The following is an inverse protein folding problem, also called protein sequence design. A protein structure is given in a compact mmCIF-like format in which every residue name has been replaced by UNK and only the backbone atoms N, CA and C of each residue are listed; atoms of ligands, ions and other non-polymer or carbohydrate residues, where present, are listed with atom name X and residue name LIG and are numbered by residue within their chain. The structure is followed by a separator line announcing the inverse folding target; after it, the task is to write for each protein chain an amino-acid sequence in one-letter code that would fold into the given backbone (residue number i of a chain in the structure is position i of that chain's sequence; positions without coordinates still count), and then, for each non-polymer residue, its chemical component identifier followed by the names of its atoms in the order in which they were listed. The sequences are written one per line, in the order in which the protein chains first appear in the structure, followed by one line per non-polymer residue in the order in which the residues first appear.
data_IF_534047609266
#
_entry.id   IF_534047609266
#
_cell.length_a   1.000
_cell.length_b   1.000
_cell.length_c   1.000
_cell.angle_alpha   90.00
_cell.angle_beta   90.00
_cell.angle_gamma   90.00
#
_symmetry.space_group_name_H-M   'P 1'
#
loop_
_entity.id
_entity.type
_entity.pdbx_description
1 polymer ?
#
# COMPACT_ATOMS: atom_id res chain seq x y z
N UNK A 1 25.07 -7.71 -0.25
CA UNK A 1 24.62 -9.54 0.51
C UNK A 1 23.32 -9.28 0.46
N UNK A 2 22.50 -10.32 -0.16
CA UNK A 2 20.99 -10.10 -0.21
C UNK A 2 20.72 -10.83 1.66
N UNK A 3 19.80 -10.45 1.98
CA UNK A 3 19.46 -10.72 3.27
C UNK A 3 18.57 -11.78 3.15
N UNK A 4 19.37 -13.15 3.64
CA UNK A 4 18.53 -14.67 3.83
C UNK A 4 17.42 -14.26 4.34
N UNK A 5 16.11 -14.54 3.85
CA UNK A 5 15.11 -14.67 4.17
C UNK A 5 14.63 -15.87 5.30
N UNK A 6 14.23 -15.23 6.39
CA UNK A 6 13.87 -15.83 7.48
C UNK A 6 13.19 -16.89 7.47
N UNK A 7 14.34 -17.95 7.36
CA UNK A 7 13.85 -19.12 7.97
C UNK A 7 13.07 -19.33 9.00
N UNK A 8 11.69 -20.22 8.79
CA UNK A 8 11.16 -20.37 9.86
C UNK A 8 11.92 -21.61 10.63
N UNK A 9 12.78 -21.36 11.33
CA UNK A 9 13.86 -22.10 11.88
C UNK A 9 13.20 -23.02 12.96
N UNK A 10 13.10 -24.36 13.20
CA UNK A 10 12.17 -25.16 14.27
C UNK A 10 13.58 -25.92 14.82
N UNK A 11 14.10 -25.25 16.13
CA UNK A 11 15.18 -25.79 16.75
C UNK A 11 14.78 -27.12 17.56
N UNK A 12 14.57 -28.15 16.69
CA UNK A 12 14.29 -29.41 17.62
C UNK A 12 15.67 -29.76 18.76
N UNK A 13 15.69 -29.41 19.77
CA UNK A 13 16.38 -29.80 20.60
C UNK A 13 15.96 -31.53 21.25
N UNK A 14 17.07 -32.21 20.43
CA UNK A 14 17.23 -33.51 19.91
C UNK A 14 18.09 -33.90 21.73
N UNK A 15 17.27 -34.65 22.40
CA UNK A 15 17.89 -35.14 23.78
C UNK A 15 19.04 -35.91 23.27
N UNK A 16 20.21 -36.48 24.10
CA UNK A 16 21.29 -37.08 24.19
C UNK A 16 20.96 -38.69 23.36
N UNK A 17 22.13 -39.16 22.86
CA UNK A 17 22.11 -40.49 22.21
C UNK A 17 21.66 -40.69 20.78
N UNK A 18 22.59 -40.28 20.11
CA UNK A 18 23.06 -40.30 18.41
C UNK A 18 22.35 -39.12 17.79
N UNK A 19 24.22 -38.54 17.47
CA UNK A 19 23.98 -37.70 16.57
C UNK A 19 24.15 -37.05 14.90
N UNK A 20 22.39 -37.23 14.92
CA UNK A 20 21.95 -37.11 13.58
C UNK A 20 21.71 -35.57 13.67
N UNK A 21 22.34 -34.56 13.40
CA UNK A 21 21.68 -33.12 13.11
C UNK A 21 21.07 -33.04 11.73
N UNK A 22 19.85 -33.56 11.63
CA UNK A 22 19.27 -33.76 10.64
C UNK A 22 18.95 -32.00 10.49
N UNK A 23 19.25 -31.69 9.26
CA UNK A 23 18.72 -30.36 8.70
C UNK A 23 17.72 -30.48 7.97
N UNK A 24 16.35 -30.56 8.35
CA UNK A 24 15.41 -30.28 7.74
C UNK A 24 14.77 -28.74 6.73
N UNK A 25 15.92 -28.78 5.56
CA UNK A 25 15.67 -27.72 5.01
C UNK A 25 13.66 -27.45 4.64
N UNK A 26 12.99 -27.24 5.16
CA UNK A 26 11.34 -27.22 5.05
C UNK A 26 11.13 -26.07 3.84
N UNK A 27 10.80 -26.25 2.48
CA UNK A 27 10.08 -25.77 1.62
C UNK A 27 8.77 -25.72 1.93
N UNK A 28 8.04 -24.55 2.79
CA UNK A 28 6.62 -24.11 2.58
C UNK A 28 6.21 -24.36 1.27
N UNK A 29 4.59 -25.15 1.04
CA UNK A 29 4.23 -25.43 -0.18
C UNK A 29 4.21 -23.65 -0.54
N UNK A 30 4.46 -23.47 -2.07
CA UNK A 30 4.31 -22.23 -2.56
C UNK A 30 2.99 -21.74 -2.16
N UNK A 31 3.03 -19.97 -1.72
CA UNK A 31 2.31 -19.42 -1.52
C UNK A 31 1.19 -19.62 -2.95
N UNK A 32 -0.15 -19.39 -2.82
CA UNK A 32 -1.18 -19.09 -3.53
C UNK A 32 -0.59 -18.01 -5.04
N UNK A 33 -0.36 -18.62 -5.84
CA UNK A 33 -0.19 -17.33 -6.83
C UNK A 33 -0.96 -16.39 -7.31
N UNK A 34 -0.35 -14.75 -7.53
CA UNK A 34 -1.35 -13.74 -8.27
C UNK A 34 -1.51 -14.33 -9.60
N UNK A 35 -2.52 -14.19 -10.01
CA UNK A 35 -3.37 -13.99 -11.39
C UNK A 35 -3.04 -12.41 -12.15
N UNK A 36 -2.57 -12.55 -13.28
CA UNK A 36 -3.23 -11.67 -14.16
C UNK A 36 -4.31 -11.61 -14.53
N UNK A 37 -4.81 -10.25 -14.03
CA UNK A 37 -6.57 -10.22 -14.52
C UNK A 37 -6.16 -9.42 -16.03
N UNK A 38 -5.73 -8.70 -16.00
CA UNK A 38 -5.07 -7.95 -17.83
C UNK A 38 -3.67 -7.64 -17.58
N UNK A 39 -3.05 -7.60 -18.43
CA UNK A 39 -1.67 -6.76 -18.88
C UNK A 39 -1.88 -5.53 -19.49
N UNK A 40 -3.34 -5.59 -20.42
CA UNK A 40 -3.65 -4.17 -21.47
C UNK A 40 -5.01 -3.86 -20.82
N UNK A 41 -4.65 -3.05 -19.73
CA UNK A 41 -6.49 -2.21 -19.20
C UNK A 41 -6.05 -1.53 -20.37
N UNK A 42 -7.43 -0.95 -20.76
CA UNK A 42 -7.30 0.72 -21.80
C UNK A 42 -7.35 2.20 -21.41
N UNK A 43 -6.92 2.14 -19.99
CA UNK A 43 -6.56 3.34 -19.55
C UNK A 43 -4.70 3.45 -19.79
N UNK A 44 -4.70 4.85 -19.89
CA UNK A 44 -2.95 5.21 -20.08
C UNK A 44 -2.17 4.71 -18.80
N UNK A 45 -1.17 4.29 -19.19
CA UNK A 45 0.19 3.28 -17.84
C UNK A 45 0.45 4.80 -17.05
N UNK A 46 -0.04 4.44 -16.07
CA UNK A 46 0.27 5.38 -14.89
C UNK A 46 0.43 4.77 -13.25
N UNK A 47 1.15 5.81 -12.32
CA UNK A 47 1.39 5.77 -11.12
C UNK A 47 0.73 6.70 -10.18
N UNK A 48 0.69 6.23 -9.07
CA UNK A 48 -0.64 7.06 -8.05
C UNK A 48 -1.17 7.65 -8.57
N UNK A 49 -2.27 6.67 -8.94
CA UNK A 49 -3.79 6.52 -9.40
C UNK A 49 -4.28 6.32 -8.26
N UNK A 50 -5.72 7.21 -7.65
CA UNK A 50 -6.56 6.80 -6.42
C UNK A 50 -6.99 5.81 -6.96
N UNK A 51 -7.16 4.33 -5.98
CA UNK A 51 -7.79 2.87 -6.25
C UNK A 51 -8.59 3.24 -5.05
N UNK A 52 -10.07 2.99 -5.62
CA UNK A 52 -11.38 3.19 -4.31
C UNK A 52 -11.84 2.28 -4.48
N UNK A 53 -12.98 1.67 -3.44
CA UNK A 53 -13.85 0.80 -3.98
C UNK A 53 -15.39 2.04 -3.62
N UNK A 54 -16.21 1.95 -5.03
CA UNK A 54 -17.48 3.06 -4.94
C UNK A 54 -18.84 2.15 -5.50
N UNK A 55 -19.99 2.05 -5.21
CA UNK A 55 -21.66 1.51 -5.44
C UNK A 55 -20.70 -0.18 -6.07
N UNK A 56 -19.38 -0.46 -5.64
CA UNK A 56 -19.61 -2.09 -6.04
C UNK A 56 -18.93 -2.08 -6.99
N UNK A 57 -18.13 -1.17 -6.90
CA UNK A 57 -17.28 -1.36 -8.58
C UNK A 57 -15.31 -0.72 -7.79
N UNK A 58 -14.69 -1.13 -8.58
CA UNK A 58 -13.46 -0.99 -8.46
C UNK A 58 -13.40 0.67 -9.52
N UNK A 59 -12.81 2.00 -8.58
CA UNK A 59 -12.45 2.92 -9.34
C UNK A 59 -10.92 3.24 -9.30
N UNK A 60 -10.52 3.69 -10.84
CA UNK A 60 -9.12 4.35 -11.19
C UNK A 60 -9.40 5.85 -11.53
N UNK A 61 -9.17 6.45 -10.48
CA UNK A 61 -9.18 7.86 -10.53
C UNK A 61 -7.35 8.88 -10.73
N UNK A 62 -7.66 9.73 -11.99
CA UNK A 62 -6.79 10.20 -11.93
C UNK A 62 -4.97 9.37 -11.91
N UNK A 63 -3.80 9.50 -11.22
CA UNK A 63 -2.67 9.36 -11.18
C UNK A 63 -1.46 10.03 -11.95
N UNK A 64 -0.02 9.87 -12.30
CA UNK A 64 0.55 10.48 -12.66
C UNK A 64 0.69 9.50 -14.17
N UNK A 65 0.90 10.56 -15.40
CA UNK A 65 1.29 9.71 -16.74
C UNK A 65 2.57 9.89 -17.28
N UNK A 66 2.77 8.94 -18.01
CA UNK A 66 4.82 8.38 -18.19
C UNK A 66 5.23 9.57 -18.69
N UNK A 67 4.64 10.20 -19.92
CA UNK A 67 5.55 11.06 -20.32
C UNK A 67 4.81 12.98 -20.03
N UNK A 68 4.09 12.87 -19.23
CA UNK A 68 4.05 13.96 -18.81
C UNK A 68 4.28 14.55 -17.05
N UNK A 69 4.60 15.91 -16.53
CA UNK A 69 4.47 15.82 -15.43
C UNK A 69 2.90 16.27 -14.77
N UNK A 70 2.04 16.58 -15.63
CA UNK A 70 0.56 16.64 -15.13
C UNK A 70 0.16 15.83 -14.60
N UNK A 71 -0.98 16.21 -13.66
CA UNK A 71 -1.73 14.86 -13.55
C UNK A 71 -2.56 14.36 -13.76
N UNK A 72 -2.99 12.95 -14.36
CA UNK A 72 -4.37 12.41 -15.12
C UNK A 72 -5.40 13.34 -13.99
N UNK A 73 -6.56 13.75 -14.46
CA UNK A 73 -8.05 13.49 -13.91
C UNK A 73 -8.97 13.05 -14.57
N UNK A 74 -8.93 11.95 -15.57
CA UNK A 74 -9.69 10.71 -16.16
C UNK A 74 -9.98 9.69 -14.69
N UNK A 75 -11.77 9.21 -14.87
CA UNK A 75 -11.86 8.55 -13.87
C UNK A 75 -12.41 7.17 -14.63
N UNK A 76 -12.03 5.88 -14.42
CA UNK A 76 -12.37 4.55 -14.70
C UNK A 76 -13.09 3.91 -14.08
N UNK A 77 -13.80 2.91 -14.18
CA UNK A 77 -14.81 1.98 -12.88
C UNK A 77 -14.71 0.56 -13.73
N UNK A 78 -14.76 -0.54 -12.81
CA UNK A 78 -14.92 -1.88 -13.50
C UNK A 78 -15.26 -2.45 -12.02
N UNK A 79 -16.10 -3.60 -12.63
CA UNK A 79 -16.74 -4.43 -11.46
C UNK A 79 -15.97 -6.06 -10.97
N UNK A 80 -15.02 -5.83 -12.49
CA UNK A 80 -14.60 -7.12 -11.97
C UNK A 80 -12.91 -6.90 -12.50
N UNK A 81 -12.43 -5.73 -12.26
CA UNK A 81 -10.37 -5.20 -12.94
C UNK A 81 -10.27 -5.67 -14.41
N UNK A 82 -11.13 -6.21 -15.23
CA UNK A 82 -10.84 -6.92 -16.70
C UNK A 82 -11.56 -5.36 -17.53
N UNK A 83 -12.79 -5.47 -17.94
CA UNK A 83 -13.71 -4.69 -18.35
C UNK A 83 -13.53 -3.39 -17.46
N UNK A 84 -12.60 -2.33 -17.96
CA UNK A 84 -12.95 -1.13 -17.59
C UNK A 84 -13.66 -0.01 -18.59
N UNK A 85 -14.49 0.77 -17.83
CA UNK A 85 -15.24 2.13 -18.38
C UNK A 85 -15.05 3.11 -18.11
N UNK A 86 -14.73 4.25 -19.00
CA UNK A 86 -14.47 5.27 -18.88
C UNK A 86 -15.55 6.17 -18.79
N UNK A 87 -15.42 6.50 -17.01
CA UNK A 87 -16.53 7.47 -16.54
C UNK A 87 -16.30 8.51 -17.16
N UNK A 88 -15.07 9.41 -17.08
CA UNK A 88 -14.95 10.77 -17.36
C UNK A 88 -13.89 10.88 -18.13
N UNK A 89 -13.70 11.39 -18.95
CA UNK A 89 -12.63 11.91 -19.66
C UNK A 89 -11.02 13.10 -18.93
N UNK A 90 -12.32 13.87 -18.46
CA UNK A 90 -10.93 15.20 -17.61
C UNK A 90 -11.98 15.51 -16.54
N UNK A 91 -11.97 15.33 -15.40
CA UNK A 91 -12.38 16.02 -14.17
C UNK A 91 -11.97 17.92 -13.91
N UNK A 92 -12.81 18.80 -13.38
CA UNK A 92 -12.62 20.04 -13.00
C UNK A 92 -11.45 20.28 -12.38
N UNK A 93 -10.53 19.30 -11.33
CA UNK A 93 -10.05 20.15 -10.33
C UNK A 93 -8.53 20.15 -10.97
N UNK A 94 -7.37 20.59 -10.34
CA UNK A 94 -6.04 21.38 -10.65
C UNK A 94 -5.57 19.77 -11.15
N UNK A 95 -4.71 19.97 -12.32
CA UNK A 95 -3.48 18.40 -12.87
C UNK A 95 -2.48 18.39 -12.22
N UNK A 96 -3.23 17.37 -10.63
CA UNK A 96 -2.01 16.95 -9.67
C UNK A 96 -1.74 16.02 -9.28
N UNK A 97 -0.49 15.49 -9.24
CA UNK A 97 0.03 14.39 -9.08
C UNK A 97 -0.16 13.72 -7.56
N UNK A 98 0.12 12.54 -7.02
CA UNK A 98 0.08 12.65 -5.51
C UNK A 98 -1.20 12.84 -5.05
N UNK A 99 -2.60 12.98 -5.83
CA UNK A 99 -3.37 13.22 -4.78
C UNK A 99 -3.64 12.24 -4.07
N UNK A 100 -4.71 12.53 -3.29
CA UNK A 100 -5.12 11.58 -2.29
C UNK A 100 -6.83 10.79 -2.60
N UNK A 101 -6.80 10.30 -2.80
CA UNK A 101 -8.44 9.69 -3.14
C UNK A 101 -9.24 9.03 -2.40
N UNK A 102 -10.11 8.95 -1.83
CA UNK A 102 -11.45 7.64 -0.82
C UNK A 102 -12.38 7.91 -1.13
N UNK A 103 -12.98 6.41 -1.14
CA UNK A 103 -14.68 6.81 -1.09
C UNK A 103 -14.86 6.82 0.57
N UNK A 104 -15.90 7.28 0.85
CA UNK A 104 -16.23 8.14 2.01
C UNK A 104 -17.82 8.57 2.21
N UNK A 105 -18.72 8.23 3.49
CA UNK A 105 -19.88 8.53 2.97
C UNK A 105 -20.54 8.46 1.61
N UNK A 106 -20.91 7.65 1.36
CA UNK A 106 -21.62 7.44 -0.02
C UNK A 106 -20.86 8.20 -1.12
N UNK A 107 -19.73 8.62 -1.02
CA UNK A 107 -18.91 9.53 -2.15
C UNK A 107 -17.90 9.25 -2.34
N UNK A 108 -17.01 9.72 -3.56
CA UNK A 108 -15.81 9.76 -3.89
C UNK A 108 -15.30 11.21 -3.67
N UNK A 109 -13.73 10.93 -3.42
CA UNK A 109 -13.45 12.17 -2.82
C UNK A 109 -12.23 12.25 -3.50
N UNK A 110 -11.24 13.49 -3.93
CA UNK A 110 -10.25 13.83 -4.09
C UNK A 110 -9.77 14.61 -3.54
N UNK A 111 -8.54 15.10 -3.25
CA UNK A 111 -8.35 16.04 -2.09
C UNK A 111 -6.83 16.52 -1.73
N UNK A 112 -5.99 17.54 -1.87
CA UNK A 112 -4.70 17.95 -2.21
C UNK A 112 -3.82 17.05 -3.52
N UNK A 113 -2.66 17.59 -3.00
CA UNK A 113 -1.67 16.58 -4.27
C UNK A 113 -0.99 17.60 -4.55
N UNK A 114 -0.09 17.86 -5.77
CA UNK A 114 0.79 18.85 -6.24
C UNK A 114 0.81 19.16 -7.72
N UNK A 115 0.46 20.52 -8.08
CA UNK A 115 0.09 21.27 -9.17
C UNK A 115 1.28 21.46 -9.68
N UNK A 116 1.90 21.08 -11.10
CA UNK A 116 3.42 21.73 -11.50
C UNK A 116 3.22 22.99 -11.98
N UNK A 117 4.25 23.89 -11.24
CA UNK A 117 4.49 25.22 -11.40
C UNK A 117 5.83 25.34 -12.32
N UNK A 118 6.39 25.55 -13.05
CA UNK A 118 7.45 25.37 -13.68
C UNK A 118 8.60 23.97 -13.57
N UNK A 119 9.31 24.70 -12.57
CA UNK A 119 10.16 23.17 -11.98
C UNK A 119 10.13 22.99 -10.97
N UNK A 120 9.11 23.30 -10.42
CA UNK A 120 8.47 22.94 -9.11
C UNK A 120 7.37 22.42 -8.76
N UNK A 121 6.98 22.03 -7.79
CA UNK A 121 5.50 21.25 -7.27
C UNK A 121 5.29 22.24 -6.06
N UNK A 122 4.12 22.89 -6.05
CA UNK A 122 2.77 23.63 -5.29
C UNK A 122 1.71 22.31 -4.95
N UNK A 123 1.30 22.37 -3.94
CA UNK A 123 1.00 21.62 -3.03
C UNK A 123 -0.38 22.40 -3.04
N UNK A 124 -1.43 21.74 -3.36
CA UNK A 124 -2.89 22.49 -3.35
C UNK A 124 -3.87 21.88 -1.89
N UNK A 125 -4.81 22.75 -1.38
CA UNK A 125 -5.94 22.29 -0.54
C UNK A 125 -6.91 21.53 -0.70
N UNK A 126 -7.53 22.09 -2.55
CA UNK A 126 -8.97 21.73 -3.25
C UNK A 126 -9.33 20.62 -1.85
N UNK A 127 -10.78 20.58 -2.01
CA UNK A 127 -11.43 19.32 -2.14
C UNK A 127 -12.28 19.11 -2.79
N UNK A 128 -12.51 18.05 -3.53
CA UNK A 128 -13.65 17.52 -4.83
C UNK A 128 -14.76 16.70 -4.14
N UNK A 129 -15.62 16.28 -4.27
CA UNK A 129 -16.54 15.41 -3.90
C UNK A 129 -17.33 15.32 -5.21
N UNK A 130 -17.94 13.37 -5.71
CA UNK A 130 -18.70 13.09 -6.79
C UNK A 130 -19.41 11.70 -5.88
N UNK A 131 -20.75 11.83 -6.81
CA UNK A 131 -21.40 10.72 -6.43
C UNK A 131 -21.32 9.33 -7.24
N UNK A 132 -21.11 10.16 -8.50
CA UNK A 132 -20.80 8.90 -9.47
C UNK A 132 -19.77 9.03 -10.34
N UNK A 133 -18.65 9.59 -9.89
CA UNK A 133 -17.39 9.55 -10.53
C UNK A 133 -17.40 10.28 -11.69
N UNK A 134 -18.30 10.55 -12.51
CA UNK A 134 -18.78 11.55 -13.67
C UNK A 134 -18.62 13.00 -13.64
N UNK A 135 -19.84 13.49 -12.34
CA UNK A 135 -19.80 14.41 -11.85
C UNK A 135 -19.35 15.16 -10.62
N UNK A 136 -18.38 15.71 -11.00
CA UNK A 136 -17.42 16.74 -9.52
C UNK A 136 -17.48 18.00 -9.12
N UNK A 137 -17.98 18.44 -7.81
CA UNK A 137 -18.30 19.61 -7.47
C UNK A 137 -17.24 20.19 -6.51
N UNK A 138 -16.37 21.07 -6.54
CA UNK A 138 -15.90 21.76 -5.53
C UNK A 138 -16.57 21.87 -4.19
N UNK A 139 -15.96 21.10 -3.27
CA UNK A 139 -16.42 20.87 -1.90
C UNK A 139 -16.17 22.25 -0.95
N UNK A 140 -14.97 22.78 -1.29
CA UNK A 140 -14.05 23.89 -0.65
C UNK A 140 -12.90 23.64 -1.14
N UNK A 141 -12.20 24.25 0.15
CA UNK A 141 -10.70 24.29 0.67
C UNK A 141 -10.10 23.32 2.11
N UNK A 142 -9.36 22.73 2.22
CA UNK A 142 -9.47 22.47 3.69
C UNK A 142 -8.72 22.77 4.71
N UNK A 143 -9.14 22.73 5.69
CA UNK A 143 -8.64 23.34 7.22
C UNK A 143 -7.55 22.82 7.44
N UNK A 144 -7.00 22.03 7.02
CA UNK A 144 -5.58 21.56 7.14
C UNK A 144 -4.74 22.39 5.96
N UNK A 145 -3.33 22.49 6.80
CA UNK A 145 -2.33 22.99 5.46
C UNK A 145 -2.06 22.18 3.95
N UNK A 146 -2.12 22.83 3.22
CA UNK A 146 -1.46 21.99 1.57
C UNK A 146 -0.40 21.03 1.68
N UNK A 147 -1.14 20.31 0.97
CA UNK A 147 -0.23 18.67 1.00
C UNK A 147 -0.42 17.67 -0.30
N UNK A 148 0.54 17.13 -0.34
CA UNK A 148 0.18 15.59 -1.22
C UNK A 148 0.65 14.55 -0.66
N UNK A 149 0.63 13.05 -0.92
CA UNK A 149 1.26 12.31 -0.42
C UNK A 149 0.77 12.19 1.14
N UNK A 150 -0.47 12.27 1.74
CA UNK A 150 -0.64 11.80 2.69
C UNK A 150 -1.42 10.64 2.89
N UNK A 151 -1.69 9.77 4.15
CA UNK A 151 -2.50 8.89 4.00
C UNK A 151 -4.15 8.83 4.29
N UNK A 152 -5.13 8.86 3.52
CA UNK A 152 -6.58 8.51 4.00
C UNK A 152 -7.21 7.58 4.58
N UNK A 153 -7.61 7.34 5.61
CA UNK A 153 -8.30 6.20 6.00
C UNK A 153 -9.55 6.39 6.32
N UNK A 154 -11.06 5.76 5.67
CA UNK A 154 -12.27 5.38 6.74
C UNK A 154 -12.20 4.75 7.75
N UNK A 155 -12.57 5.24 9.20
CA UNK A 155 -12.54 4.38 10.47
C UNK A 155 -13.39 5.03 11.49
N UNK A 156 -14.45 3.77 11.79
CA UNK A 156 -15.50 4.39 12.88
C UNK A 156 -16.09 5.29 12.40
N UNK A 157 -16.86 5.11 11.29
CA UNK A 157 -17.85 6.24 10.55
C UNK A 157 -17.07 7.40 10.50
N UNK A 158 -16.02 7.95 10.25
CA UNK A 158 -15.57 9.11 10.02
C UNK A 158 -13.86 8.84 9.05
N UNK A 159 -13.52 10.29 8.27
CA UNK A 159 -12.38 9.68 7.36
C UNK A 159 -11.62 10.76 8.00
N UNK A 160 -10.22 10.10 8.22
CA UNK A 160 -8.72 10.26 8.82
C UNK A 160 -7.83 10.87 7.81
N UNK A 161 -7.46 11.85 7.83
CA UNK A 161 -5.78 12.31 7.39
C UNK A 161 -4.97 12.20 8.39
N UNK A 162 -3.82 11.34 7.89
CA UNK A 162 -2.79 11.12 7.85
C UNK A 162 -1.06 11.42 7.28
N UNK A 163 -0.39 12.76 8.26
CA UNK A 163 0.95 12.87 7.29
C UNK A 163 0.73 13.60 6.54
N UNK A 164 1.85 13.17 5.38
CA UNK A 164 1.81 14.04 4.13
C UNK A 164 3.11 15.03 3.97
N UNK A 165 3.24 15.94 3.14
CA UNK A 165 4.52 16.90 2.95
C UNK A 165 4.06 18.13 1.77
N UNK A 166 4.71 18.97 2.02
CA UNK A 166 4.34 20.52 1.33
C UNK A 166 5.17 20.34 0.16
N UNK A 167 6.49 19.57 -0.14
CA UNK A 167 7.40 19.17 -0.89
C UNK A 167 7.61 17.96 -1.16
N UNK A 168 7.01 17.70 -2.48
CA UNK A 168 7.10 16.23 -2.74
C UNK A 168 8.81 15.38 -3.02
N UNK A 169 9.82 16.38 -3.30
CA UNK A 169 11.06 16.43 -3.35
C UNK A 169 12.19 16.66 -2.19
N UNK A 170 11.09 17.10 -1.05
CA UNK A 170 11.84 17.44 0.41
C UNK A 170 12.75 18.92 -0.35
N UNK A 171 12.16 19.47 -1.56
CA UNK A 171 13.22 20.32 -1.82
C UNK A 171 12.89 21.59 -0.73
N UNK A 172 12.02 21.40 0.11
CA UNK A 172 11.96 23.45 0.75
C UNK A 172 12.27 23.25 2.24
N UNK A 173 12.29 24.08 2.76
CA UNK A 173 12.53 24.18 4.76
C UNK A 173 11.35 23.42 5.42
N UNK A 174 10.60 23.14 5.17
CA UNK A 174 9.65 23.07 6.06
C UNK A 174 9.42 21.68 5.97
N UNK A 175 9.39 21.12 7.20
CA UNK A 175 8.78 19.65 7.76
C UNK A 175 7.36 18.69 6.89
N UNK A 176 7.93 17.63 6.81
CA UNK A 176 6.61 17.10 6.58
C UNK A 176 5.63 16.90 7.73
N UNK A 177 4.63 16.32 7.19
CA UNK A 177 3.99 16.56 8.48
C UNK A 177 3.41 15.35 9.62
N UNK A 178 3.65 15.08 10.78
CA UNK A 178 2.41 14.13 11.28
C UNK A 178 1.38 14.46 12.29
N UNK A 179 0.85 15.36 11.41
CA UNK A 179 -0.68 15.46 12.24
C UNK A 179 -1.70 14.65 11.68
N UNK A 180 -2.81 14.83 12.62
CA UNK A 180 -3.59 13.68 12.28
C UNK A 180 -4.82 15.18 12.64
N UNK A 181 -5.87 14.91 11.35
CA UNK A 181 -6.93 15.12 11.27
C UNK A 181 -7.89 14.24 10.90
N UNK A 182 -9.35 15.14 11.65
CA UNK A 182 -10.63 13.85 10.93
C UNK A 182 -11.63 14.93 10.51
N UNK A 183 -12.59 14.00 9.90
CA UNK A 183 -13.96 14.96 9.43
C UNK A 183 -14.88 13.38 9.82
N UNK A 184 -16.17 14.22 9.94
CA UNK A 184 -17.33 13.78 9.82
C UNK A 184 -18.11 14.10 8.37
N UNK A 185 -18.04 14.59 7.47
CA UNK A 185 -18.28 14.93 6.31
C UNK A 185 -17.64 14.86 4.87
N UNK A 186 -16.23 15.06 5.26
CA UNK A 186 -15.58 15.43 3.97
C UNK A 186 -14.90 16.45 4.27
N UNK A 187 -15.79 17.27 4.21
CA UNK A 187 -15.43 19.07 4.31
C UNK A 187 -14.72 19.70 5.19
N UNK A 188 -15.23 19.82 6.58
CA UNK A 188 -14.70 20.28 7.98
C UNK A 188 -14.07 19.58 8.39
N UNK A 189 -12.67 20.06 8.88
CA UNK A 189 -11.65 18.84 9.47
C UNK A 189 -11.13 19.56 10.64
N UNK A 190 -11.12 18.93 11.45
CA UNK A 190 -10.73 18.83 13.04
C UNK A 190 -9.33 18.15 12.80
N UNK A 191 -8.06 19.34 13.46
CA UNK A 191 -6.37 18.68 13.88
C UNK A 191 -7.08 17.94 15.17
N UNK A 192 -6.61 16.58 15.53
CA UNK A 192 -7.17 16.05 16.70
C UNK A 192 -5.69 15.43 17.58
N UNK A 193 -4.54 15.82 16.18
CA UNK A 193 -3.06 15.36 17.28
C UNK A 193 -2.22 16.77 15.76
N UNK A 194 -1.60 17.43 16.99
CA UNK A 194 -0.80 18.58 16.37
C UNK A 194 0.59 17.53 15.76
N UNK A 195 0.89 16.73 16.63
CA UNK A 195 2.00 16.14 16.79
C UNK A 195 2.32 14.81 16.74
N UNK A 196 2.24 13.14 16.29
CA UNK A 196 1.55 12.54 16.69
C UNK A 196 3.36 11.89 16.90
N UNK A 197 3.35 10.65 17.45
CA UNK A 197 4.65 9.99 18.08
C UNK A 197 5.46 9.43 17.08
N UNK A 198 4.95 9.35 16.06
CA UNK A 198 5.93 8.72 14.93
C UNK A 198 6.39 10.01 13.94
N UNK A 199 7.29 9.28 13.42
CA UNK A 199 8.35 10.29 12.75
C UNK A 199 7.54 10.75 11.40
N UNK A 200 7.23 12.04 10.98
CA UNK A 200 6.89 12.91 10.18
C UNK A 200 6.91 12.23 8.46
N UNK A 201 5.97 12.08 8.22
CA UNK A 201 6.42 11.09 6.54
C UNK A 201 5.18 11.50 5.36
N UNK A 202 6.02 11.29 4.59
CA UNK A 202 4.73 10.93 3.18
C UNK A 202 4.95 9.94 2.47
N UNK A 203 4.00 9.63 1.90
CA UNK A 203 3.71 8.36 1.03
C UNK A 203 4.18 7.35 1.08
N UNK A 204 3.28 6.94 2.87
CA UNK A 204 3.32 6.12 3.64
C UNK A 204 1.70 5.65 3.36
N UNK A 205 1.22 4.47 3.73
CA UNK A 205 -0.15 3.81 3.63
C UNK A 205 -0.53 3.69 5.15
N UNK A 206 -1.92 4.10 5.05
CA UNK A 206 -3.00 3.83 6.02
C UNK A 206 -3.96 2.92 5.83
N UNK A 207 -4.01 1.76 6.65
CA UNK A 207 -5.08 0.79 6.65
C UNK A 207 -5.34 0.37 8.26
N UNK A 208 -7.34 -0.07 8.06
CA UNK A 208 -7.80 -0.18 9.10
C UNK A 208 -7.90 -2.04 8.67
N UNK A 209 -7.12 -2.34 10.41
CA UNK A 209 -6.76 -3.98 10.51
C UNK A 209 -7.40 -4.14 11.78
N UNK A 210 -8.09 -5.32 12.49
CA UNK A 210 -8.98 -5.55 13.41
C UNK A 210 -9.38 -4.62 14.29
N UNK A 211 -10.40 -3.48 13.46
CA UNK A 211 -10.59 -2.23 14.71
C UNK A 211 -9.78 -1.24 15.01
N UNK A 212 -8.58 -1.13 14.22
CA UNK A 212 -7.79 -0.02 14.62
C UNK A 212 -7.52 0.54 13.35
N UNK A 213 -6.59 1.76 13.12
CA UNK A 213 -6.07 2.73 11.98
C UNK A 213 -4.02 1.71 12.42
N UNK A 214 -3.93 1.43 11.16
CA UNK A 214 -2.06 1.18 11.18
C UNK A 214 -1.43 1.74 10.29
N UNK A 215 -0.34 2.55 10.57
CA UNK A 215 0.62 3.20 9.63
C UNK A 215 1.21 2.13 9.08
N UNK A 216 2.20 2.50 7.83
CA UNK A 216 2.87 1.32 7.25
C UNK A 216 4.07 1.92 6.13
N UNK A 217 5.24 2.13 6.51
CA UNK A 217 6.38 2.87 5.81
C UNK A 217 6.02 4.35 5.71
N UNK A 218 6.83 4.60 4.24
CA UNK A 218 6.61 5.96 4.09
C UNK A 218 8.14 6.99 4.41
N UNK A 219 8.25 8.22 4.33
CA UNK A 219 8.95 8.47 4.84
C UNK A 219 9.40 9.93 3.98
N UNK A 220 10.71 10.27 3.38
CA UNK A 220 11.02 11.15 2.34
C UNK A 220 11.95 11.18 1.10
N UNK A 221 11.36 11.66 0.29
CA UNK A 221 12.27 11.68 -1.17
C UNK A 221 13.14 13.22 -1.62
N UNK A 222 13.83 13.10 -2.54
CA UNK A 222 14.94 13.60 -2.92
C UNK A 222 16.27 14.12 -1.62
N UNK A 223 16.21 15.16 -1.46
CA UNK A 223 17.08 15.71 -0.60
C UNK A 223 17.24 15.34 0.76
N UNK A 224 18.14 14.36 0.76
CA UNK A 224 17.64 13.90 2.47
C UNK A 224 17.07 12.97 2.59
N UNK A 225 16.94 11.89 1.25
CA UNK A 225 15.62 10.66 1.59
C UNK A 225 15.96 9.91 2.88
N UNK A 226 14.56 9.46 3.10
CA UNK A 226 14.74 8.81 4.21
C UNK A 226 13.70 8.05 3.82
N UNK A 227 13.61 6.23 3.91
CA UNK A 227 12.14 5.24 4.27
C UNK A 227 12.40 4.34 5.18
N UNK A 228 11.06 4.81 5.99
CA UNK A 228 10.56 3.94 7.17
C UNK A 228 10.08 2.37 6.91
N UNK A 229 10.56 1.86 8.20
CA UNK A 229 9.76 0.81 8.56
C UNK A 229 9.31 -0.08 9.80
N UNK A 230 9.44 1.31 10.77
CA UNK A 230 8.40 1.28 11.46
C UNK A 230 7.08 0.94 11.65
N UNK A 231 6.16 0.45 12.06
CA UNK A 231 4.52 0.03 12.18
C UNK A 231 3.91 0.85 13.49
N UNK A 232 2.96 1.26 13.20
CA UNK A 232 2.22 1.91 14.62
C UNK A 232 0.43 1.41 14.30
N UNK A 233 -0.16 1.48 15.82
CA UNK A 233 -1.71 1.24 15.23
C UNK A 233 -2.32 2.25 16.42
N UNK A 234 -3.56 2.78 15.74
CA UNK A 234 -4.36 3.49 16.77
C UNK A 234 -5.60 2.96 16.94
N UNK A 235 -6.37 3.10 17.94
CA UNK A 235 -7.76 2.49 18.37
C UNK A 235 -8.69 3.98 18.40
N UNK A 236 -8.26 4.86 17.90
CA UNK A 236 -8.99 6.33 18.24
C UNK A 236 -8.20 7.35 17.06
N UNK A 237 -7.42 7.36 17.08
CA UNK A 237 -6.60 7.94 15.56
C UNK A 237 -5.33 9.03 16.46
N UNK A 238 -5.41 8.93 17.55
CA UNK A 238 -5.04 9.88 18.50
C UNK A 238 -4.04 9.42 19.80
N UNK A 239 -4.32 8.10 19.89
CA UNK A 239 -3.50 7.49 20.68
C UNK A 239 -2.28 6.30 20.23
N UNK A 240 -1.66 6.53 20.04
CA UNK A 240 -0.72 5.62 18.66
C UNK A 240 0.82 4.92 19.73
N UNK A 241 0.12 3.65 19.40
CA UNK A 241 1.16 2.61 19.89
C UNK A 241 2.43 2.01 18.83
N UNK A 242 3.53 2.13 18.71
CA UNK A 242 4.31 1.30 18.15
C UNK A 242 4.08 -0.45 18.13
N UNK A 243 4.04 -0.71 17.10
CA UNK A 243 4.72 -2.52 17.18
C UNK A 243 5.29 -2.86 16.95
N UNK A 244 6.36 -2.40 15.49
CA UNK A 244 7.98 -2.29 15.68
C UNK A 244 8.52 -1.21 15.50
N UNK A 245 9.65 -0.85 15.73
CA UNK A 245 10.82 -0.25 15.35
C UNK A 245 11.25 -0.46 13.87
N UNK A 246 11.40 -1.74 13.80
CA UNK A 246 12.13 -2.29 12.66
C UNK A 246 11.49 -3.36 11.81
N UNK A 247 10.50 -3.71 11.05
CA UNK A 247 9.57 -4.60 10.57
C UNK A 247 10.79 -5.55 9.97
N UNK A 248 10.90 -6.89 9.17
CA UNK A 248 11.65 -7.51 8.72
C UNK A 248 12.06 -6.95 6.93
N UNK A 249 10.99 -6.13 6.24
CA UNK A 249 11.24 -5.57 5.03
C UNK A 249 11.75 -4.61 5.23
N UNK A 250 12.67 -3.81 4.39
CA UNK A 250 13.41 -2.90 4.03
C UNK A 250 12.38 -1.84 4.09
N UNK A 251 13.30 -0.30 4.69
CA UNK A 251 12.33 0.75 4.70
C UNK A 251 11.97 0.84 3.56
N UNK A 252 10.54 1.47 3.14
CA UNK A 252 9.77 1.68 1.73
C UNK A 252 9.08 3.46 1.53
N UNK A 253 8.89 4.02 0.25
CA UNK A 253 7.93 4.81 0.46
C UNK A 253 7.35 4.48 -0.93
N UNK A 254 5.76 4.76 -1.41
CA UNK A 254 5.17 4.30 -2.62
C UNK A 254 4.83 2.78 -2.94
N UNK A 255 4.86 2.20 -1.17
CA UNK A 255 4.31 0.28 -1.33
C UNK A 255 2.78 1.00 -1.32
N UNK A 256 2.46 -0.17 -1.60
CA UNK A 256 1.25 0.01 -1.08
C UNK A 256 0.56 -1.38 -0.24
N UNK A 257 -0.83 -1.34 0.75
CA UNK A 257 -1.07 -2.02 1.96
C UNK A 257 -2.58 -2.27 1.97
N UNK A 258 -2.66 -3.75 2.60
CA UNK A 258 -3.56 -3.96 2.92
C UNK A 258 -4.53 -4.24 4.10
N UNK A 259 -5.56 -4.74 4.32
CA UNK A 259 -6.05 -5.50 5.36
C UNK A 259 -6.81 -7.07 4.36
N UNK A 260 -6.39 -7.88 4.39
CA UNK A 260 -7.06 -9.34 3.48
C UNK A 260 -6.38 -10.43 4.35
N UNK A 261 -8.04 -11.16 4.48
CA UNK A 261 -7.47 -12.58 5.03
C UNK A 261 -7.11 -12.31 6.33
N UNK A 262 -7.04 -11.54 7.61
CA UNK A 262 -7.01 -11.42 8.59
C UNK A 262 -5.21 -11.42 8.89
N UNK A 263 -4.64 -10.94 7.69
CA UNK A 263 -3.21 -9.67 7.86
C UNK A 263 -3.81 -8.54 6.98
N UNK A 264 -2.63 -7.78 7.66
CA UNK A 264 -1.54 -6.99 7.28
C UNK A 264 -0.97 -7.34 6.22
N UNK A 265 -0.97 -6.46 4.97
CA UNK A 265 -0.21 -6.75 3.75
C UNK A 265 0.88 -5.42 3.08
N UNK A 266 2.35 -5.54 3.01
CA UNK A 266 2.42 -4.35 2.08
C UNK A 266 3.66 -4.92 1.37
N UNK A 267 3.49 -4.32 0.28
CA UNK A 267 3.76 -4.74 -1.23
C UNK A 267 4.66 -3.88 -1.67
N UNK A 268 5.44 -4.03 -2.47
CA UNK A 268 6.36 -3.33 -3.42
C UNK A 268 6.70 -1.97 -3.22
N UNK A 269 7.11 -1.35 -3.74
CA UNK A 269 7.02 0.37 -3.98
C UNK A 269 8.86 0.85 -3.86
N UNK A 270 8.98 1.71 -3.58
CA UNK A 270 10.70 1.98 -3.69
C UNK A 270 11.18 1.93 -2.03
N UNK A 271 12.08 0.89 -2.45
CA UNK A 271 13.29 0.79 -1.47
C UNK A 271 14.65 1.58 -1.63
N UNK A 272 15.49 2.45 -1.04
CA UNK A 272 16.57 2.88 -1.33
C UNK A 272 17.76 2.60 -1.86
N UNK A 273 17.61 1.14 -1.99
CA UNK A 273 18.51 0.32 -2.41
C UNK A 273 18.24 0.12 -3.89
N UNK A 274 17.22 -0.05 -4.04
CA UNK A 274 15.97 -0.79 -5.47
C UNK A 274 15.40 0.15 -6.13
N UNK A 275 16.07 1.05 -7.32
CA UNK A 275 15.28 2.24 -7.62
C UNK A 275 13.97 2.15 -8.98
N UNK A 276 14.50 0.56 -9.30
CA UNK A 276 12.85 0.46 -9.69
C UNK A 276 11.85 0.13 -9.21
N UNK A 277 11.80 0.09 -7.43
CA UNK A 277 10.82 -0.45 -6.83
C UNK A 277 11.33 -2.01 -6.34
N UNK A 278 10.45 -2.35 -5.43
CA UNK A 278 10.30 -3.73 -5.38
C UNK A 278 9.12 -4.90 -5.82
N UNK A 279 9.12 -5.73 -5.76
CA UNK A 279 8.40 -6.74 -5.78
C UNK A 279 8.02 -8.11 -4.69
N UNK A 280 8.99 -7.78 -3.45
CA UNK A 280 8.50 -7.96 -2.13
C UNK A 280 7.19 -7.94 -1.47
N UNK A 281 6.37 -8.89 -0.96
CA UNK A 281 5.51 -9.12 -0.67
C UNK A 281 5.91 -9.34 1.16
N UNK A 282 5.08 -9.12 2.05
CA UNK A 282 4.92 -9.05 3.33
C UNK A 282 3.76 -9.59 3.76
N UNK A 283 3.16 -9.97 5.17
CA UNK A 283 2.27 -10.12 5.68
C UNK A 283 2.68 -10.25 7.44
N UNK A 284 1.62 -9.64 8.10
CA UNK A 284 1.64 -9.92 9.52
C UNK A 284 -0.09 -9.95 9.90
N UNK A 285 0.02 -10.56 11.07
CA UNK A 285 -1.58 -10.66 11.57
C UNK A 285 -1.16 -9.63 12.68
N UNK A 286 -0.25 -9.22 13.49
CA UNK A 286 -0.17 -8.10 14.46
C UNK A 286 0.72 -6.96 14.15
N UNK A 287 0.96 -6.56 13.62
CA UNK A 287 2.45 -5.95 12.58
C UNK A 287 3.62 -5.84 13.22
N UNK A 288 3.88 -6.52 14.28
CA UNK A 288 5.14 -6.77 15.57
C UNK A 288 6.21 -7.72 14.47
N UNK A 289 5.25 -8.77 13.82
CA UNK A 289 6.40 -9.51 13.35
C UNK A 289 5.90 -10.05 12.16
N UNK A 290 6.53 -9.92 10.66
CA UNK A 290 6.57 -9.76 9.69
C UNK A 290 6.91 -11.58 8.94
N UNK A 291 6.37 -11.85 7.65
CA UNK A 291 6.65 -13.08 7.16
C UNK A 291 6.49 -12.72 5.57
N UNK A 292 7.41 -13.25 5.07
CA UNK A 292 7.43 -13.03 2.98
C UNK A 292 6.37 -13.67 2.64
N UNK A 293 5.80 -13.55 1.70
CA UNK A 293 5.25 -14.08 0.96
C UNK A 293 6.22 -14.31 -0.65
N UNK A 294 6.20 -15.70 -1.00
CA UNK A 294 6.90 -16.17 -1.76
C UNK A 294 6.35 -15.65 -3.13
N UNK A 295 5.25 -16.40 -3.52
CA UNK A 295 4.75 -16.11 -4.47
C UNK A 295 4.57 -14.61 -5.20
N UNK A 296 5.35 -14.51 -5.92
CA UNK A 296 5.82 -13.40 -6.94
C UNK A 296 5.51 -13.46 -8.64
N UNK A 297 4.69 -12.60 -8.89
CA UNK A 297 4.30 -12.98 -10.25
C UNK A 297 4.06 -11.08 -10.99
N UNK A 298 4.19 -10.58 -10.23
CA UNK A 298 4.26 -9.06 -10.70
C UNK A 298 6.08 -8.69 -10.98
N UNK A 299 6.02 -7.84 -11.96
CA UNK A 299 7.22 -7.01 -11.81
C UNK A 299 7.38 -5.94 -10.88
N UNK A 300 8.81 -5.93 -10.43
CA UNK A 300 8.62 -4.51 -9.03
C UNK A 300 8.82 -3.60 -9.59
N UNK A 301 7.57 -2.43 -8.44
CA UNK A 301 6.94 -1.34 -9.05
C UNK A 301 7.08 -0.77 -7.81
N UNK A 302 6.83 0.83 -8.04
CA UNK A 302 6.30 1.87 -7.08
C UNK A 302 5.23 2.19 -7.52
N UNK A 303 4.41 3.08 -6.49
CA UNK A 303 3.57 3.97 -6.51
C UNK A 303 2.14 3.40 -7.05
N UNK A 304 2.29 1.61 -7.22
CA UNK A 304 1.18 1.10 -7.24
C UNK A 304 -0.15 0.84 -6.30
N UNK A 305 -1.20 1.22 -6.91
CA UNK A 305 -2.70 0.84 -5.57
C UNK A 305 -3.27 -0.45 -5.54
N UNK A 306 -3.63 -0.73 -4.24
CA UNK A 306 -3.88 -1.75 -3.84
C UNK A 306 -5.48 -1.69 -3.30
N UNK A 307 -6.12 -2.88 -3.26
CA UNK A 307 -7.42 -3.00 -2.24
C UNK A 307 -8.06 -4.20 -2.39
N UNK A 308 -8.73 -4.65 -1.45
CA UNK A 308 -9.38 -5.76 -1.01
C UNK A 308 -11.07 -5.69 -2.07
N UNK A 309 -11.30 -6.22 -3.08
CA UNK A 309 -12.77 -6.00 -3.26
C UNK A 309 -13.34 -7.59 -4.07
N UNK A 310 -14.36 -7.96 -3.80
CA UNK A 310 -15.23 -9.17 -4.34
C UNK A 310 -14.06 -10.30 -3.93
N UNK A 311 -13.98 -10.19 -2.49
CA UNK A 311 -13.04 -11.36 -1.57
C UNK A 311 -11.74 -11.49 -2.81
N UNK A 312 -11.37 -10.71 -3.34
CA UNK A 312 -9.91 -10.87 -3.72
C UNK A 312 -8.63 -9.70 -3.08
N UNK A 313 -7.55 -9.60 -3.02
CA UNK A 313 -6.48 -8.19 -3.22
C UNK A 313 -6.03 -8.36 -4.23
N UNK A 314 -6.13 -6.72 -4.88
CA UNK A 314 -5.59 -6.41 -6.17
C UNK A 314 -4.65 -5.58 -6.34
N UNK A 315 -3.91 -5.54 -7.47
CA UNK A 315 -2.60 -5.05 -7.25
C UNK A 315 -2.61 -4.33 -8.80
N UNK A 316 -3.28 -2.90 -8.51
CA UNK A 316 -2.83 -2.04 -10.14
C UNK A 316 -2.07 -1.28 -10.51
N UNK A 317 -1.38 -0.96 -11.87
CA UNK A 317 -0.68 0.27 -12.55
C UNK A 317 0.84 0.03 -11.89
N UNK A 318 1.23 1.67 -11.39
CA UNK A 318 2.38 1.90 -10.72
C UNK A 318 3.36 2.31 -11.62
N UNK A 319 4.92 2.13 -11.07
CA UNK A 319 5.94 2.45 -12.15
C UNK A 319 7.13 1.50 -11.68
N UNK A 320 8.25 1.41 -12.83
CA UNK A 320 9.50 0.79 -12.69
C UNK A 320 10.46 1.29 -13.74
N UNK A 321 10.65 2.22 -13.87
CA UNK A 321 11.05 3.84 -14.91
C UNK A 321 9.86 3.51 -16.05
N UNK A 322 9.35 2.24 -16.27
CA UNK A 322 8.10 2.10 -17.16
C UNK A 322 6.64 2.42 -16.43
N UNK A 323 5.81 2.99 -16.95
CA UNK A 323 4.24 3.25 -16.21
C UNK A 323 3.78 2.02 -16.94
N UNK A 324 3.10 1.15 -16.25
CA UNK A 324 2.10 -0.31 -16.04
C UNK A 324 0.81 0.36 -16.31
N UNK A 325 0.39 -0.39 -16.93
CA UNK A 325 -1.26 -0.49 -16.97
C UNK A 325 -1.74 -1.98 -16.76
N UNK A 326 -0.97 -2.73 -15.79
CA UNK A 326 -1.74 -4.24 -15.58
C UNK A 326 -2.32 -4.08 -14.59
N UNK A 327 -3.45 -5.12 -14.30
CA UNK A 327 -4.29 -5.34 -13.34
C UNK A 327 -3.91 -7.15 -12.88
N UNK A 328 -3.67 -6.99 -11.67
CA UNK A 328 -3.53 -8.45 -10.83
C UNK A 328 -4.52 -8.51 -9.43
N UNK A 329 -4.60 -10.19 -9.25
CA UNK A 329 -5.50 -9.90 -8.59
C UNK A 329 -4.84 -11.57 -7.77
N UNK A 330 -5.19 -11.40 -6.44
CA UNK A 330 -4.66 -12.65 -5.46
C UNK A 330 -5.68 -13.27 -4.93
N UNK A 331 -6.41 -14.63 -5.25
CA UNK A 331 -7.33 -15.45 -4.55
C UNK A 331 -6.96 -16.21 -3.07
N UNK A 332 -7.07 -15.93 -2.43
CA UNK A 332 -6.69 -16.75 -1.13
C UNK A 332 -7.93 -17.56 -0.38
N UNK A 333 -8.16 -18.83 -0.44
CA UNK A 333 -9.09 -20.08 0.63
C UNK A 333 -9.38 -18.84 1.72
N UNK A 334 -10.54 -18.58 2.43
CA UNK A 334 -11.40 -18.30 3.41
C UNK A 334 -10.69 -18.53 4.71
N UNK A 335 -10.25 -19.99 4.90
CA UNK A 335 -9.00 -20.04 6.00
C UNK A 335 -7.62 -20.17 5.96
N UNK A 336 -7.46 -18.98 4.78
CA UNK A 336 -6.01 -18.84 4.77
C UNK A 336 -5.32 -18.29 5.90
N UNK A 337 -4.56 -19.17 6.47
CA UNK A 337 -4.00 -18.53 7.94
C UNK A 337 -2.58 -17.69 7.69
N UNK A 338 -1.95 -17.92 6.66
CA UNK A 338 -0.65 -17.58 6.33
C UNK A 338 0.54 -18.44 7.09
N UNK A 339 0.04 -19.62 7.50
CA UNK A 339 0.92 -20.65 7.77
C UNK A 339 0.63 -21.79 6.25
N UNK A 340 1.74 -22.23 5.69
CA UNK A 340 1.52 -23.06 4.42
C UNK A 340 1.64 -24.82 5.17
N UNK A 341 0.49 -24.92 5.24
CA UNK A 341 -0.07 -26.67 5.32
C UNK A 341 1.20 -27.30 5.24
N UNK A 342 1.45 -27.70 6.76
CA UNK A 342 2.61 -28.72 6.67
C UNK A 342 2.07 -30.39 5.86
N UNK A 343 2.43 -30.31 4.95
CA UNK A 343 2.70 -31.38 4.63
C UNK A 343 3.86 -32.64 4.83
N UNK A 344 3.53 -32.97 5.81
CA UNK A 344 4.28 -33.82 6.35
C UNK A 344 4.83 -35.38 5.32
N UNK A 345 5.74 -35.26 4.36
CA UNK A 345 6.00 -36.14 3.57
C UNK A 345 7.06 -36.93 4.37
N UNK A 346 6.84 -38.03 4.97
CA UNK A 346 8.10 -38.91 5.31
C UNK A 346 8.66 -39.53 4.35
N UNK A 347 9.51 -39.47 3.30
CA UNK A 347 10.20 -40.16 2.72
C UNK A 347 11.00 -41.19 3.90
N UNK A 348 10.97 -42.47 4.21
CA UNK A 348 11.96 -43.53 5.09
C UNK A 348 13.02 -43.60 3.70
N UNK A 349 13.65 -43.19 3.95
CA UNK A 349 14.95 -44.00 3.16
C UNK A 349 15.67 -45.00 3.75
N UNK A 350 14.83 -45.93 4.15
CA UNK A 350 15.76 -46.99 4.76
C UNK A 350 15.73 -47.94 3.63
N UNK A 351 16.19 -49.18 4.24
CA UNK A 351 17.02 -50.58 3.50
C UNK A 351 17.85 -50.12 2.29
N UNK A 352 18.92 -50.33 2.07
CA UNK A 352 19.90 -51.71 2.33
C UNK A 352 21.39 -51.30 2.21
N UNK A 353 22.08 -51.41 3.55
CA UNK A 353 23.56 -51.18 3.23
C UNK A 353 23.44 -52.96 4.14
N UNK A 354 24.05 -54.07 3.42
CA UNK A 354 24.67 -54.73 4.00
C UNK A 354 24.02 -56.27 3.45
N UNK A 355 24.79 -57.42 3.08
CA UNK A 355 24.70 -58.62 2.55
C UNK A 355 24.93 -58.55 0.89
N UNK A 356 25.92 -59.25 0.62
CA UNK A 356 27.15 -60.49 1.57
C UNK A 356 29.12 -59.85 1.12
#
# INVERSE_FOLDING_TARGET
MNPRPPTRRLILVGGLISGAVGIASYRPAPDPSWKAVTSDAPWAPRDNAGLVIHENRIWLIGGTPAKTPQGLSDCWSSAEGLTWTKELDQAPWSPTVQSMVIAFAGRLWRMGGFYQDGDTFAPVAEIWSSQDGRSWTRAGEADWSPRGGGALVSFSGRLWLLGGTRHPRNEGTEPNFNDVWVTDNGTTWTQVVQNAPWQARAFHNAVVHEGQIWILGGGYWGKKAAAYQDVWCSPDGRSWTRKTAMAEWPGRIWSASASFRGALWSMGGLVPSTRAGSDDIWYSKDGAVWYPYLSKMWVPRMAHSALVFSDRLWVVAGSNFDFLHDVWALDLPTDWTGESPFSRTWRFLLEERNRW
#
